data_IF_651530490261
#
_entry.id   IF_651530490261
#
_cell.length_a   1.000
_cell.length_b   1.000
_cell.length_c   1.000
_cell.angle_alpha   90.00
_cell.angle_beta   90.00
_cell.angle_gamma   90.00
#
_symmetry.space_group_name_H-M   'P 1'
#
loop_
_entity.id
_entity.type
_entity.pdbx_description
1 polymer ?
#
# COMPACT_ATOMS: atom_id res chain seq x y z
N UNK A 1 21.91 13.88 -6.48
CA UNK A 1 20.71 14.12 -6.94
C UNK A 1 20.30 15.53 -6.98
N UNK A 2 19.87 16.46 -8.08
CA UNK A 2 19.87 17.81 -7.21
C UNK A 2 18.57 17.75 -6.56
N UNK A 3 18.23 19.09 -5.37
CA UNK A 3 16.97 19.10 -4.68
C UNK A 3 15.66 19.76 -5.49
N UNK A 4 16.11 20.13 -6.99
CA UNK A 4 14.77 20.09 -7.87
C UNK A 4 13.39 19.44 -7.88
N UNK A 5 14.07 18.03 -7.80
CA UNK A 5 13.27 16.59 -8.19
C UNK A 5 12.46 16.26 -7.28
N UNK A 6 12.28 16.75 -5.66
CA UNK A 6 11.64 16.69 -4.60
C UNK A 6 10.19 17.80 -4.85
N UNK A 7 10.41 18.94 -5.04
CA UNK A 7 9.50 20.05 -4.98
C UNK A 7 8.04 20.76 -6.03
N UNK A 8 7.21 19.43 -5.96
CA UNK A 8 5.84 19.31 -6.20
C UNK A 8 4.56 20.01 -5.57
N UNK A 9 5.10 19.77 -4.33
CA UNK A 9 4.28 20.19 -3.00
C UNK A 9 2.66 21.25 -3.85
N UNK A 10 2.01 20.26 -4.45
CA UNK A 10 0.63 20.51 -4.57
C UNK A 10 -0.32 21.11 -3.81
N UNK A 11 -0.87 22.04 -3.31
CA UNK A 11 -2.22 21.79 -2.96
C UNK A 11 -3.01 22.06 -3.92
N UNK A 12 -4.03 21.20 -3.46
CA UNK A 12 -5.11 21.25 -4.71
C UNK A 12 -6.60 21.19 -4.24
N UNK A 13 -6.83 22.56 -4.00
CA UNK A 13 -8.77 22.23 -3.52
C UNK A 13 -9.46 21.23 -4.42
N UNK A 14 -10.24 19.78 -3.89
CA UNK A 14 -10.58 18.75 -4.77
C UNK A 14 -12.06 18.97 -3.96
N UNK A 15 -13.18 19.41 -4.88
CA UNK A 15 -14.26 19.54 -3.60
C UNK A 15 -14.74 20.15 -2.17
N UNK A 16 -14.21 19.91 -1.15
CA UNK A 16 -14.71 20.19 -0.16
C UNK A 16 -13.28 19.73 0.74
N UNK A 17 -12.35 19.12 0.07
CA UNK A 17 -11.19 18.43 0.63
C UNK A 17 -9.41 18.97 -0.41
N UNK A 18 -8.63 19.02 0.98
CA UNK A 18 -7.09 19.38 0.13
C UNK A 18 -6.63 18.24 -0.56
N UNK A 19 -6.06 18.55 -1.33
CA UNK A 19 -5.20 17.39 -1.56
C UNK A 19 -3.77 18.03 -1.69
N UNK A 20 -2.53 17.17 -0.75
CA UNK A 20 -1.42 17.52 -0.53
C UNK A 20 -0.85 16.89 -1.20
N UNK A 21 -0.01 16.89 -2.57
CA UNK A 21 0.60 15.61 -2.98
C UNK A 21 2.33 15.82 -2.74
N UNK A 22 2.92 14.87 -2.38
CA UNK A 22 3.86 14.61 -1.64
C UNK A 22 4.70 13.66 -2.69
N UNK A 23 6.11 14.41 -3.20
CA UNK A 23 7.20 13.61 -3.76
C UNK A 23 7.35 12.79 -2.98
N UNK A 24 7.19 11.06 -3.35
CA UNK A 24 7.69 10.36 -2.68
C UNK A 24 9.17 9.23 -3.63
N UNK A 25 10.48 8.68 -3.11
CA UNK A 25 11.51 8.23 -4.22
C UNK A 25 11.00 6.98 -4.62
N UNK A 26 9.83 6.80 -4.77
CA UNK A 26 9.23 5.66 -5.55
C UNK A 26 9.12 5.86 -6.67
N UNK A 27 9.01 4.60 -7.80
CA UNK A 27 8.30 4.84 -9.38
C UNK A 27 6.73 5.45 -9.35
N UNK A 28 6.13 5.29 -8.56
CA UNK A 28 4.77 6.36 -8.43
C UNK A 28 5.00 8.11 -8.10
N UNK A 29 6.05 8.31 -7.71
CA UNK A 29 6.68 9.76 -7.88
C UNK A 29 6.33 10.54 -6.97
N UNK A 30 4.52 10.26 -6.82
CA UNK A 30 3.52 10.98 -5.63
C UNK A 30 2.72 10.26 -5.08
N UNK A 31 2.53 10.81 -3.21
CA UNK A 31 1.40 10.23 -2.92
C UNK A 31 0.10 11.44 -3.01
N UNK A 32 -1.15 11.16 -2.31
CA UNK A 32 -2.35 11.73 -1.72
C UNK A 32 -2.42 12.29 -0.60
N UNK A 33 -2.08 12.99 0.15
CA UNK A 33 -2.51 13.66 1.53
C UNK A 33 -3.96 14.53 1.75
N UNK A 34 -4.69 13.77 2.42
CA UNK A 34 -6.12 14.37 2.26
C UNK A 34 -5.96 15.25 3.27
N UNK A 35 -6.35 16.73 3.73
CA UNK A 35 -6.63 17.62 4.37
C UNK A 35 -8.06 18.16 4.80
N UNK A 36 -9.02 18.26 5.67
CA UNK A 36 -10.59 17.98 5.35
C UNK A 36 -10.66 18.63 6.78
N UNK A 37 -11.37 20.34 6.41
CA UNK A 37 -12.07 20.86 7.52
C UNK A 37 -13.38 20.03 8.09
N UNK A 38 -13.45 19.90 9.07
CA UNK A 38 -14.45 19.02 9.85
C UNK A 38 -14.70 20.60 10.91
N UNK A 39 -16.10 19.66 11.79
CA UNK A 39 -16.58 20.38 12.52
C UNK A 39 -16.45 21.48 14.07
N UNK A 40 -15.14 20.67 14.15
CA UNK A 40 -14.47 20.59 15.28
C UNK A 40 -12.73 20.83 15.14
N UNK A 41 -12.37 21.51 13.61
CA UNK A 41 -11.06 21.50 12.77
C UNK A 41 -10.90 21.19 11.81
N UNK A 42 -9.50 20.27 11.81
CA UNK A 42 -9.11 19.34 10.60
C UNK A 42 -8.75 18.32 10.99
N UNK A 43 -9.25 17.03 9.84
CA UNK A 43 -8.61 15.91 10.00
C UNK A 43 -8.29 15.66 8.65
N UNK A 44 -6.77 14.86 8.96
CA UNK A 44 -6.33 14.21 8.00
C UNK A 44 -6.24 12.86 7.57
N UNK A 45 -6.27 12.22 6.32
CA UNK A 45 -5.90 11.17 5.83
C UNK A 45 -4.65 10.90 5.03
N UNK A 46 -3.91 9.91 5.99
CA UNK A 46 -2.34 10.07 5.40
C UNK A 46 -1.59 10.96 5.77
N UNK A 47 -0.32 10.82 5.54
CA UNK A 47 0.57 11.77 6.45
C UNK A 47 1.66 11.80 5.28
N UNK A 48 2.40 11.07 4.39
CA UNK A 48 3.86 10.65 3.76
C UNK A 48 4.58 10.42 4.19
N UNK A 49 5.66 10.27 3.35
CA UNK A 49 6.77 9.53 4.09
C UNK A 49 7.90 10.86 5.06
N UNK A 50 8.47 10.23 5.88
CA UNK A 50 9.21 11.32 6.79
C UNK A 50 11.04 11.77 6.10
N UNK A 51 10.41 12.70 5.47
CA UNK A 51 11.58 12.84 4.65
C UNK A 51 11.46 14.49 4.73
N UNK A 52 12.90 15.62 4.87
CA UNK A 52 12.60 17.05 5.03
C UNK A 52 11.84 17.41 4.24
N UNK A 53 11.80 17.36 2.67
CA UNK A 53 10.92 17.78 2.20
C UNK A 53 9.40 17.63 2.17
N UNK A 54 8.89 16.21 2.56
CA UNK A 54 7.41 16.08 2.99
C UNK A 54 7.21 17.60 4.11
N UNK A 55 8.05 17.80 4.77
CA UNK A 55 7.68 18.31 6.48
C UNK A 55 7.55 19.94 5.77
N UNK A 56 8.47 20.46 4.89
CA UNK A 56 8.06 21.82 4.22
C UNK A 56 6.91 21.94 3.41
N UNK A 57 6.96 20.40 2.60
CA UNK A 57 5.56 20.52 2.16
C UNK A 57 4.03 20.83 2.85
N UNK A 58 4.46 19.83 4.60
CA UNK A 58 3.42 20.29 5.12
C UNK A 58 2.97 21.72 6.02
N UNK A 59 4.53 22.52 5.65
CA UNK A 59 4.78 24.16 6.11
C UNK A 59 3.61 24.56 5.07
N UNK A 60 3.71 24.85 3.75
CA UNK A 60 3.36 25.61 3.09
C UNK A 60 1.43 25.34 2.82
N UNK A 61 1.48 23.77 2.97
CA UNK A 61 -0.06 23.38 3.03
C UNK A 61 -0.68 24.10 4.20
N UNK A 62 -0.53 23.84 5.35
CA UNK A 62 -1.08 24.44 6.25
C UNK A 62 -1.22 26.70 5.74
N UNK A 63 0.33 26.80 5.72
CA UNK A 63 0.08 28.48 5.66
C UNK A 63 -0.92 28.28 4.50
N UNK A 64 -0.88 27.90 3.55
CA UNK A 64 -1.53 28.52 2.47
C UNK A 64 -3.60 28.11 2.23
N UNK A 65 -3.54 26.94 3.77
CA UNK A 65 -4.95 26.67 3.92
C UNK A 65 -4.87 27.96 4.79
N UNK A 66 -4.40 28.37 5.53
CA UNK A 66 -4.46 29.72 6.12
C UNK A 66 -4.49 28.73 7.74
N UNK A 67 -4.33 28.05 8.11
CA UNK A 67 -4.75 27.59 9.37
C UNK A 67 -3.43 27.04 10.21
N UNK A 68 -3.27 27.03 11.45
CA UNK A 68 -2.07 26.09 12.09
C UNK A 68 -2.13 24.73 12.41
N UNK A 69 -1.05 24.13 12.55
CA UNK A 69 -1.16 22.68 12.81
C UNK A 69 -1.52 22.24 14.19
N UNK A 70 -2.10 22.80 15.33
CA UNK A 70 -3.26 22.67 16.59
C UNK A 70 -4.79 22.56 16.16
N UNK A 71 -4.88 22.84 14.73
CA UNK A 71 -6.18 22.78 14.50
C UNK A 71 -6.56 21.42 13.88
N UNK A 72 -5.54 20.73 13.70
CA UNK A 72 -5.79 19.27 13.50
C UNK A 72 -5.84 18.10 14.31
N UNK A 73 -7.13 17.78 14.40
CA UNK A 73 -7.49 17.14 15.63
C UNK A 73 -7.53 15.87 15.68
N UNK A 74 -7.21 15.56 14.17
CA UNK A 74 -7.52 13.74 14.01
C UNK A 74 -6.40 13.10 13.07
N UNK A 75 -5.65 12.69 13.36
CA UNK A 75 -4.90 11.62 12.12
C UNK A 75 -5.44 10.21 11.84
N UNK A 76 -5.78 10.07 10.62
CA UNK A 76 -6.41 8.61 10.36
C UNK A 76 -5.37 7.77 9.17
N UNK A 77 -4.80 6.64 9.48
CA UNK A 77 -3.81 5.83 8.20
C UNK A 77 -4.22 4.93 7.49
N UNK A 78 -4.50 4.98 6.33
CA UNK A 78 -5.21 4.22 5.36
C UNK A 78 -4.13 2.48 5.54
N UNK A 79 -2.87 2.30 5.83
CA UNK A 79 -2.00 1.33 5.74
C UNK A 79 -1.37 1.57 6.09
N UNK A 80 -0.44 0.74 6.28
CA UNK A 80 1.71 1.26 7.37
C UNK A 80 2.47 1.23 6.10
N UNK A 81 2.36 1.62 4.76
CA UNK A 81 3.07 1.33 4.10
C UNK A 81 4.07 3.19 4.71
N UNK A 82 5.36 3.14 3.98
CA UNK A 82 6.20 4.58 4.17
C UNK A 82 5.82 5.75 3.97
N UNK A 83 5.18 5.86 3.24
CA UNK A 83 4.63 7.22 2.38
C UNK A 83 3.05 7.06 2.39
N UNK A 84 2.71 6.24 3.69
CA UNK A 84 1.15 6.67 4.27
C UNK A 84 1.32 7.10 5.44
N UNK A 85 2.01 5.96 6.32
CA UNK A 85 2.56 6.06 8.11
C UNK A 85 3.53 6.94 8.20
N UNK A 86 4.42 7.02 7.09
CA UNK A 86 5.77 7.05 8.02
C UNK A 86 5.48 8.94 8.33
N UNK A 87 5.49 9.87 8.18
CA UNK A 87 5.58 10.50 8.64
C UNK A 87 4.66 11.40 9.80
N UNK A 88 4.07 10.29 10.81
CA UNK A 88 2.78 10.22 11.37
C UNK A 88 3.55 10.73 12.75
N UNK A 89 4.78 10.67 13.33
CA UNK A 89 5.29 10.68 14.24
C UNK A 89 5.38 11.89 14.57
N UNK A 90 6.35 12.56 13.32
CA UNK A 90 6.66 13.93 13.55
C UNK A 90 5.16 15.10 13.36
N UNK A 91 3.58 14.14 12.89
CA UNK A 91 2.58 15.17 12.36
C UNK A 91 2.18 15.51 13.78
N UNK A 92 1.90 13.83 14.80
CA UNK A 92 1.40 13.98 15.86
C UNK A 92 2.05 14.50 16.71
N UNK A 93 3.08 14.45 16.96
CA UNK A 93 4.05 15.99 17.84
C UNK A 93 3.47 17.08 17.57
N UNK A 94 3.43 17.74 16.39
CA UNK A 94 3.25 19.25 16.17
C UNK A 94 1.78 19.42 16.23
N UNK A 95 0.90 18.40 15.93
CA UNK A 95 -0.38 18.87 15.84
C UNK A 95 -0.96 18.67 17.37
N UNK A 96 -0.46 17.42 17.92
CA UNK A 96 -1.00 17.09 19.54
C UNK A 96 -2.19 16.91 19.27
N UNK A 97 -2.01 15.87 18.02
CA UNK A 97 -3.52 14.71 17.72
C UNK A 97 -3.57 13.04 17.36
N UNK A 98 -4.64 12.64 17.95
CA UNK A 98 -4.53 10.75 17.96
C UNK A 98 -4.24 10.35 16.34
N UNK A 99 -3.06 9.60 16.18
CA UNK A 99 -3.46 8.77 14.88
C UNK A 99 -4.03 7.50 15.10
N UNK A 100 -4.70 7.15 14.15
CA UNK A 100 -5.56 6.47 14.16
C UNK A 100 -5.49 5.45 13.03
N UNK A 101 -5.05 4.06 13.48
CA UNK A 101 -4.76 3.09 12.35
C UNK A 101 -5.13 1.43 12.33
N UNK A 102 -5.80 1.04 10.96
CA UNK A 102 -6.57 0.00 10.90
C UNK A 102 -5.61 -1.05 12.05
N UNK A 103 -6.74 -1.75 12.70
CA UNK A 103 -5.89 -2.67 14.22
C UNK A 103 -4.99 -3.48 13.18
N UNK A 104 -5.21 -4.21 12.36
CA UNK A 104 -4.45 -5.27 11.55
C UNK A 104 -3.40 -4.88 10.78
N UNK A 105 -3.34 -3.56 10.72
CA UNK A 105 -2.02 -2.52 10.24
C UNK A 105 -1.29 -2.71 11.52
N UNK A 106 -1.88 -1.70 12.73
CA UNK A 106 -1.09 -2.13 13.57
C UNK A 106 -0.58 -3.48 13.93
N UNK A 107 -1.22 -4.67 13.80
CA UNK A 107 0.07 -5.75 14.02
C UNK A 107 1.11 -6.23 13.37
N UNK A 108 0.62 -5.57 11.84
CA UNK A 108 1.76 -5.77 10.80
C UNK A 108 2.91 -4.93 11.51
N UNK A 109 2.62 -4.10 11.32
CA UNK A 109 3.80 -2.61 11.81
C UNK A 109 4.70 -2.85 12.85
N UNK A 110 3.55 -3.83 14.00
CA UNK A 110 4.86 -4.16 15.28
C UNK A 110 5.44 -5.17 15.01
N UNK A 111 5.13 -6.11 13.84
CA UNK A 111 5.53 -7.37 13.70
C UNK A 111 6.78 -6.80 12.46
N UNK A 112 6.76 -5.77 11.68
CA UNK A 112 7.80 -5.65 10.27
C UNK A 112 8.05 -4.59 10.22
N UNK A 113 8.00 -3.50 10.75
CA UNK A 113 7.96 -1.84 10.71
C UNK A 113 8.79 -1.45 11.73
N UNK A 114 7.74 -0.96 13.05
CA UNK A 114 8.56 -0.66 13.98
C UNK A 114 9.57 -1.53 15.47
N UNK A 115 10.64 -2.15 14.11
CA UNK A 115 11.32 -3.00 14.86
C UNK A 115 12.67 -1.73 15.21
N UNK A 116 13.28 -2.41 16.25
CA UNK A 116 14.13 -0.98 16.78
C UNK A 116 15.27 -2.02 16.91
N UNK A 117 15.51 -3.13 16.91
CA UNK A 117 16.66 -3.80 16.56
C UNK A 117 17.68 -4.10 15.52
N UNK A 118 18.06 -5.06 15.03
CA UNK A 118 18.62 -5.23 13.82
C UNK A 118 17.84 -5.28 12.67
N UNK A 119 17.12 -4.66 12.01
CA UNK A 119 16.35 -4.32 11.23
C UNK A 119 16.87 -5.84 9.76
N UNK A 120 18.04 -5.12 9.06
CA UNK A 120 18.63 -6.39 8.11
C UNK A 120 18.10 -7.83 8.40
N UNK A 121 18.81 -8.06 9.88
CA UNK A 121 18.62 -9.59 10.27
C UNK A 121 17.20 -9.99 10.60
N UNK A 122 16.28 -9.07 10.61
CA UNK A 122 14.81 -9.23 10.99
C UNK A 122 13.88 -9.98 9.82
N UNK A 123 14.50 -8.79 8.86
CA UNK A 123 14.04 -8.89 7.47
C UNK A 123 14.38 -10.12 6.57
N UNK A 124 16.33 -10.16 6.69
CA UNK A 124 16.50 -11.40 6.50
C UNK A 124 16.47 -12.58 6.92
N UNK A 125 15.36 -12.93 8.08
CA UNK A 125 14.74 -13.71 7.90
C UNK A 125 13.39 -14.17 8.05
N UNK A 126 12.99 -13.29 7.14
CA UNK A 126 11.70 -13.58 6.57
C UNK A 126 11.46 -13.38 5.29
N UNK A 127 12.76 -12.83 4.64
CA UNK A 127 13.12 -13.15 3.22
C UNK A 127 13.16 -14.47 2.84
N UNK A 128 14.74 -14.76 3.11
CA UNK A 128 15.50 -15.92 3.01
C UNK A 128 14.87 -17.05 2.75
N UNK A 129 14.35 -17.27 3.94
CA UNK A 129 13.91 -18.95 3.83
C UNK A 129 12.59 -19.59 2.61
N UNK A 130 11.60 -18.39 2.30
CA UNK A 130 10.71 -18.80 1.35
C UNK A 130 11.24 -18.30 -0.06
N UNK A 131 11.82 -17.29 0.25
CA UNK A 131 12.02 -17.13 -1.38
C UNK A 131 13.42 -17.91 -1.79
N UNK A 132 14.31 -18.56 -1.27
CA UNK A 132 15.35 -19.11 -1.77
C UNK A 132 14.55 -21.05 -1.72
N UNK A 133 13.46 -20.99 -1.18
CA UNK A 133 12.47 -22.03 -1.53
C UNK A 133 11.93 -21.81 -2.83
N UNK A 134 11.58 -20.99 -3.42
CA UNK A 134 11.11 -20.26 -4.61
C UNK A 134 11.81 -20.46 -5.75
N UNK A 135 13.39 -20.55 -5.65
CA UNK A 135 14.46 -20.36 -6.21
C UNK A 135 14.72 -19.09 -6.61
N UNK A 136 14.92 -18.19 -5.97
CA UNK A 136 15.49 -16.69 -6.24
C UNK A 136 16.86 -16.44 -5.71
N UNK A 137 17.84 -15.99 -6.07
CA UNK A 137 19.30 -15.86 -6.27
C UNK A 137 19.19 -15.26 -5.07
N UNK A 138 20.32 -15.30 -3.97
CA UNK A 138 20.88 -15.08 -2.86
C UNK A 138 21.11 -13.46 -3.29
N UNK A 139 21.90 -13.72 -3.65
CA UNK A 139 22.53 -12.27 -4.75
C UNK A 139 21.06 -10.78 -4.55
N UNK A 140 20.25 -11.88 -5.10
CA UNK A 140 18.95 -10.59 -5.46
C UNK A 140 18.04 -10.32 -4.09
N UNK A 141 18.28 -11.13 -3.14
CA UNK A 141 17.72 -11.38 -1.79
C UNK A 141 18.94 -10.05 -0.76
N UNK A 142 20.16 -10.43 -1.12
CA UNK A 142 20.87 -9.54 -0.15
C UNK A 142 20.71 -7.88 -0.74
N UNK A 143 20.59 -7.71 -2.32
CA UNK A 143 19.80 -6.47 -2.55
C UNK A 143 18.60 -6.01 -2.00
N UNK A 144 17.57 -6.86 -1.72
CA UNK A 144 16.26 -6.30 -1.23
C UNK A 144 16.84 -6.01 -0.04
N UNK A 145 17.07 -6.86 1.13
CA UNK A 145 17.64 -6.42 2.66
C UNK A 145 18.17 -4.95 2.32
N UNK A 146 19.32 -4.54 1.70
CA UNK A 146 20.22 -3.07 1.52
C UNK A 146 19.04 -2.31 1.33
N UNK A 147 18.58 -2.34 0.18
CA UNK A 147 17.54 -1.30 -0.45
C UNK A 147 16.62 -1.11 0.84
N UNK A 148 15.51 -1.86 1.69
CA UNK A 148 14.84 -1.87 2.46
C UNK A 148 15.70 -1.02 3.85
N UNK A 149 16.42 -1.73 4.43
CA UNK A 149 17.60 -0.83 5.07
C UNK A 149 17.72 0.43 4.94
N UNK A 150 17.98 0.82 3.52
CA UNK A 150 18.33 2.73 3.11
C UNK A 150 17.42 3.13 2.92
N UNK A 151 16.54 2.34 1.92
CA UNK A 151 15.51 3.44 1.18
C UNK A 151 13.91 3.31 2.01
N UNK A 152 13.94 2.20 3.42
CA UNK A 152 12.68 2.21 4.20
C UNK A 152 12.51 2.41 5.36
N UNK A 153 13.54 2.10 6.12
CA UNK A 153 13.54 1.80 7.62
C UNK A 153 13.92 3.19 8.28
N UNK A 154 14.96 4.37 7.34
CA UNK A 154 14.98 5.27 8.21
C UNK A 154 13.67 6.42 8.28
N UNK A 155 12.97 5.95 7.37
CA UNK A 155 11.79 6.72 7.53
C UNK A 155 10.08 6.57 8.41
N UNK A 156 10.65 5.32 8.75
CA UNK A 156 9.68 4.81 10.16
C UNK A 156 9.89 4.93 11.54
N UNK A 157 9.17 5.92 12.00
CA UNK A 157 8.63 6.18 13.53
C UNK A 157 8.01 5.67 14.15
N UNK A 158 7.60 4.85 15.13
CA UNK A 158 6.54 4.41 15.70
C UNK A 158 5.82 5.70 16.46
N UNK A 159 4.66 6.22 16.15
CA UNK A 159 3.66 7.23 16.71
C UNK A 159 3.90 7.19 17.99
N UNK A 160 3.56 8.41 19.07
CA UNK A 160 3.61 8.19 20.68
C UNK A 160 2.23 7.60 20.75
N UNK A 161 1.11 8.31 20.51
CA UNK A 161 -0.09 6.89 20.69
C UNK A 161 -0.96 6.36 19.43
N UNK A 162 -1.57 5.29 19.74
CA UNK A 162 -1.90 5.12 18.30
C UNK A 162 -3.53 4.59 19.17
N UNK A 163 -4.44 5.03 18.01
CA UNK A 163 -5.33 4.05 18.27
C UNK A 163 -5.75 3.25 17.04
N UNK A 164 -6.55 1.86 17.71
CA UNK A 164 -7.44 1.17 16.73
C UNK A 164 -8.24 1.60 15.47
N UNK A 165 -8.39 1.58 14.70
CA UNK A 165 -9.68 1.43 13.99
C UNK A 165 -10.21 0.05 13.20
N UNK A 166 -11.61 -0.22 13.36
CA UNK A 166 -11.97 -1.08 12.99
C UNK A 166 -13.19 -1.32 11.68
N UNK A 167 -13.33 -2.23 11.03
CA UNK A 167 -14.66 -1.89 10.23
C UNK A 167 -15.63 -2.25 10.96
N UNK A 168 -16.76 -0.56 10.16
CA UNK A 168 -17.99 -0.65 10.98
C UNK A 168 -17.78 1.01 11.41
N UNK A 169 -16.29 1.45 11.64
CA UNK A 169 -16.07 2.89 12.63
C UNK A 169 -16.53 3.76 11.76
N UNK A 170 -17.61 4.84 12.37
CA UNK A 170 -17.79 6.13 11.72
C UNK A 170 -16.87 7.08 11.55
N UNK A 171 -16.41 7.61 10.77
CA UNK A 171 -14.95 8.59 10.49
C UNK A 171 -15.87 10.15 10.49
N UNK A 172 -16.23 11.33 11.13
CA UNK A 172 -16.68 12.46 11.03
C UNK A 172 -15.38 13.19 9.56
N UNK A 173 -15.91 13.48 8.50
CA UNK A 173 -15.21 14.14 7.91
C UNK A 173 -15.78 15.18 6.97
N UNK A 174 -15.35 16.49 6.96
CA UNK A 174 -16.16 17.47 6.91
C UNK A 174 -18.10 17.50 7.39
N UNK A 175 -19.10 17.28 6.63
CA UNK A 175 -20.03 17.59 6.82
C UNK A 175 -20.76 16.28 7.00
N UNK A 176 -19.86 14.94 6.58
CA UNK A 176 -20.02 13.66 5.71
C UNK A 176 -19.73 12.48 7.03
N UNK A 177 -20.48 11.13 7.17
CA UNK A 177 -19.90 10.53 8.14
C UNK A 177 -19.49 9.52 7.07
N UNK A 178 -17.80 9.17 6.79
CA UNK A 178 -17.75 8.00 6.29
C UNK A 178 -17.61 6.36 7.19
N UNK A 179 -18.03 5.81 6.78
CA UNK A 179 -18.01 4.03 7.06
C UNK A 179 -16.48 3.73 7.00
N UNK A 180 -15.88 3.24 8.10
CA UNK A 180 -14.47 2.91 7.89
C UNK A 180 -15.00 1.03 7.35
N UNK A 181 -14.23 0.38 6.32
CA UNK A 181 -14.18 -1.08 5.54
C UNK A 181 -12.75 -1.10 5.36
N UNK A 182 -12.52 -2.31 5.90
CA UNK A 182 -11.14 -3.07 5.74
C UNK A 182 -11.05 -3.98 4.48
N UNK A 183 -10.13 -3.47 3.21
CA UNK A 183 -10.37 -4.48 2.25
C UNK A 183 -8.69 -4.69 2.15
N UNK A 184 -8.65 -5.56 2.28
CA UNK A 184 -7.44 -6.77 2.31
C UNK A 184 -6.73 -6.82 1.09
N UNK A 185 -5.62 -7.67 0.75
CA UNK A 185 -5.01 -7.41 -0.73
C UNK A 185 -3.64 -6.78 -0.92
N UNK A 186 -3.42 -5.18 -1.26
CA UNK A 186 -2.36 -4.61 -0.71
C UNK A 186 -1.61 -4.71 0.25
N UNK A 187 -2.35 -4.44 1.25
CA UNK A 187 -1.94 -5.18 2.85
C UNK A 187 -2.73 -5.75 3.38
N UNK A 188 -2.51 -6.45 4.55
CA UNK A 188 -3.46 -7.09 5.31
C UNK A 188 -4.90 -6.36 5.92
N UNK A 189 -4.57 -5.23 6.15
CA UNK A 189 -5.59 -4.39 6.58
C UNK A 189 -6.28 -2.84 6.14
N UNK A 190 -5.44 -3.11 4.67
CA UNK A 190 -5.87 -1.63 4.11
C UNK A 190 -7.21 -1.23 4.61
N UNK A 191 -7.47 -0.06 4.90
CA UNK A 191 -8.83 0.85 5.11
C UNK A 191 -8.81 1.89 3.83
N UNK A 192 -10.34 1.37 3.77
CA UNK A 192 -11.03 2.17 2.51
C UNK A 192 -12.28 3.32 3.55
N UNK A 193 -12.82 4.24 3.09
CA UNK A 193 -13.78 5.23 3.75
C UNK A 193 -14.73 5.38 2.52
N UNK A 194 -16.08 5.01 2.70
CA UNK A 194 -16.74 5.52 1.93
C UNK A 194 -18.44 6.26 2.67
N UNK A 195 -18.98 7.00 2.20
CA UNK A 195 -19.95 7.61 2.49
C UNK A 195 -20.79 7.63 1.51
N UNK A 196 -22.49 6.71 2.11
CA UNK A 196 -23.03 6.64 1.34
C UNK A 196 -24.48 7.75 0.99
N UNK A 197 -23.88 9.19 1.53
CA UNK A 197 -24.92 9.70 1.00
C UNK A 197 -24.24 10.26 -0.03
N UNK A 198 -23.10 11.16 0.05
CA UNK A 198 -22.06 11.51 -0.84
C UNK A 198 -21.53 10.64 -1.93
N UNK A 199 -21.89 9.33 -1.85
CA UNK A 199 -20.87 8.12 -2.33
C UNK A 199 -19.61 8.60 -2.76
N UNK A 200 -18.65 9.28 -2.04
CA UNK A 200 -17.50 9.61 -2.39
C UNK A 200 -16.37 7.88 -1.27
N UNK A 201 -15.26 8.12 -2.03
CA UNK A 201 -14.82 6.99 -1.72
C UNK A 201 -13.54 7.21 -2.00
N UNK A 202 -12.35 7.01 -0.41
CA UNK A 202 -11.40 7.34 0.25
C UNK A 202 -10.55 5.81 -0.34
N UNK A 203 -10.28 5.08 -1.46
CA UNK A 203 -9.71 3.48 -1.17
C UNK A 203 -8.31 3.25 -1.11
N UNK A 204 -7.67 4.34 -0.55
CA UNK A 204 -6.21 4.25 -0.28
C UNK A 204 -5.34 3.66 -1.78
N UNK A 205 -4.74 2.85 -1.54
CA UNK A 205 -3.88 2.16 -2.49
C UNK A 205 -4.28 0.81 -3.14
N UNK A 206 -5.43 0.17 -3.26
CA UNK A 206 -6.55 -0.89 -3.94
C UNK A 206 -6.80 -0.24 -4.71
N UNK A 207 -6.83 0.99 -5.39
CA UNK A 207 -6.92 1.56 -6.49
C UNK A 207 -6.37 2.58 -6.99
N UNK A 208 -5.64 3.00 -7.89
CA UNK A 208 -5.25 4.01 -8.76
C UNK A 208 -5.46 4.04 -10.37
N UNK A 209 -5.61 5.46 -10.27
CA UNK A 209 -5.88 5.81 -12.35
C UNK A 209 -4.68 5.81 -12.67
N UNK A 210 -4.43 5.03 -13.66
CA UNK A 210 -2.96 5.19 -14.90
C UNK A 210 -1.95 4.59 -13.78
N UNK A 211 -2.47 4.12 -12.54
CA UNK A 211 -1.44 3.09 -12.28
C UNK A 211 -1.23 1.92 -11.89
N UNK A 212 -0.75 1.17 -11.59
CA UNK A 212 -0.77 -0.40 -10.96
C UNK A 212 -0.04 -0.25 -9.65
N UNK A 213 -1.31 -0.87 -8.80
CA UNK A 213 -0.35 -1.21 -7.15
C UNK A 213 -0.82 -2.68 -7.19
N UNK A 214 0.32 -3.13 -6.04
CA UNK A 214 0.29 -4.71 -6.10
C UNK A 214 -0.57 -5.19 -5.52
N UNK A 215 -0.93 -6.69 -5.09
CA UNK A 215 -1.92 -7.08 -4.04
C UNK A 215 -1.65 -8.06 -3.03
N UNK A 216 0.03 -7.90 -2.88
CA UNK A 216 0.46 -8.37 -1.41
C UNK A 216 1.79 -7.73 -0.91
N UNK A 217 1.89 -7.20 -0.03
CA UNK A 217 3.12 -6.39 0.54
C UNK A 217 4.27 -8.12 0.81
N UNK A 218 3.97 -8.94 0.53
CA UNK A 218 5.37 -9.92 0.60
C UNK A 218 6.82 -9.75 1.16
N UNK A 219 7.49 -10.17 1.80
CA UNK A 219 7.13 -11.52 2.46
C UNK A 219 6.39 -10.57 3.94
N UNK A 220 6.01 -9.78 4.21
CA UNK A 220 5.25 -8.80 5.43
C UNK A 220 4.22 -9.42 5.19
N UNK A 221 3.34 -10.28 4.88
CA UNK A 221 1.85 -10.66 5.16
C UNK A 221 1.39 -11.89 5.24
N UNK A 222 0.15 -12.04 6.39
CA UNK A 222 -0.38 -12.99 6.62
C UNK A 222 -1.51 -13.62 5.92
N UNK A 223 -1.88 -12.72 4.35
CA UNK A 223 -2.46 -13.79 3.67
C UNK A 223 -2.17 -14.49 3.26
N UNK A 224 -2.62 -15.63 3.63
CA UNK A 224 -2.73 -17.16 2.99
C UNK A 224 -3.10 -17.12 1.26
N UNK A 225 -3.86 -16.55 0.75
CA UNK A 225 -4.68 -16.02 -0.39
C UNK A 225 -4.71 -14.46 -1.32
N UNK A 226 -3.32 -14.13 -1.15
CA UNK A 226 -3.43 -12.50 -1.12
C UNK A 226 -4.47 -11.89 -2.87
N UNK A 227 -3.75 -12.80 -3.92
CA UNK A 227 -4.84 -12.66 -4.88
C UNK A 227 -6.04 -12.56 -4.63
N UNK A 228 -6.43 -14.13 -4.21
CA UNK A 228 -8.07 -14.51 -3.85
C UNK A 228 -8.82 -13.10 -3.22
N UNK A 229 -8.09 -12.91 -1.44
CA UNK A 229 -8.51 -11.77 -1.29
C UNK A 229 -8.79 -10.48 -1.71
N UNK A 230 -7.62 -10.33 -2.71
CA UNK A 230 -7.33 -9.00 -3.45
C UNK A 230 -9.07 -8.82 -4.29
N UNK A 231 -9.30 -9.86 -5.21
CA UNK A 231 -10.34 -9.98 -5.85
C UNK A 231 -11.61 -9.88 -5.04
N UNK A 232 -11.63 -10.71 -4.01
CA UNK A 232 -12.76 -10.21 -3.18
C UNK A 232 -12.94 -8.94 -2.43
N UNK A 233 -12.50 -8.23 -2.00
CA UNK A 233 -12.04 -7.15 -1.69
C UNK A 233 -12.55 -6.00 -3.52
N UNK A 234 -12.20 -6.38 -4.17
CA UNK A 234 -12.55 -5.64 -5.62
C UNK A 234 -14.05 -5.79 -5.75
N UNK A 235 -14.44 -6.99 -5.63
CA UNK A 235 -16.03 -7.54 -5.53
C UNK A 235 -16.99 -6.76 -4.46
N UNK A 236 -16.30 -6.03 -3.39
CA UNK A 236 -16.94 -5.77 -2.17
C UNK A 236 -17.32 -4.14 -3.30
N UNK A 237 -16.06 -3.91 -3.28
CA UNK A 237 -15.67 -2.31 -4.26
C UNK A 237 -17.31 -2.25 -5.51
N UNK A 238 -17.19 -3.17 -6.00
CA UNK A 238 -17.82 -3.29 -7.31
C UNK A 238 -19.04 -3.45 -6.95
N UNK A 239 -19.57 -3.33 -5.67
CA UNK A 239 -20.88 -3.40 -5.38
C UNK A 239 -21.57 -2.02 -4.46
N UNK A 240 -20.73 -0.88 -4.29
CA UNK A 240 -21.16 0.35 -3.86
C UNK A 240 -21.24 1.12 -5.52
N UNK A 241 -22.00 2.17 -4.89
CA UNK A 241 -22.22 2.98 -5.83
C UNK A 241 -21.29 4.36 -5.69
N UNK A 242 -20.49 4.85 -6.22
CA UNK A 242 -19.56 5.61 -6.26
C UNK A 242 -19.63 6.42 -6.80
N UNK A 243 -19.56 7.99 -6.35
CA UNK A 243 -19.64 9.33 -7.49
C UNK A 243 -18.14 9.73 -7.77
N UNK A 244 -17.57 9.57 -6.62
CA UNK A 244 -16.01 9.74 -6.88
C UNK A 244 -15.24 9.78 -6.15
N UNK A 245 -14.29 8.89 -6.72
CA UNK A 245 -12.69 7.90 -5.73
C UNK A 245 -11.42 8.98 -5.62
N UNK A 246 -11.27 8.91 -4.15
CA UNK A 246 -9.72 9.35 -4.01
C UNK A 246 -9.10 8.64 -3.63
N UNK A 247 -7.62 8.41 -4.85
CA UNK A 247 -7.08 7.32 -4.06
C UNK A 247 -5.78 7.39 -3.71
N UNK A 248 -4.81 6.44 -3.21
CA UNK A 248 -3.69 7.46 -2.27
C UNK A 248 -2.56 7.90 -3.43
N UNK A 249 -2.86 6.98 -4.81
CA UNK A 249 -1.70 7.58 -5.77
C UNK A 249 -2.90 7.67 -6.88
N UNK A 250 -1.90 8.95 -7.66
CA UNK A 250 -2.85 9.79 -9.16
C UNK A 250 -4.02 10.70 -8.59
N UNK A 251 -4.64 11.21 -9.69
CA UNK A 251 -5.49 11.58 -9.61
C UNK A 251 -7.00 11.19 -9.29
N UNK A 252 -7.72 11.92 -8.79
CA UNK A 252 -8.92 11.59 -8.46
C UNK A 252 -9.85 11.37 -10.00
N UNK A 253 -10.91 10.25 -9.73
CA UNK A 253 -11.14 9.50 -10.81
C UNK A 253 -13.12 9.21 -10.35
N UNK A 254 -14.11 9.26 -11.41
CA UNK A 254 -15.58 8.47 -11.61
C UNK A 254 -15.40 7.30 -11.85
N UNK A 255 -15.05 6.44 -12.32
CA UNK A 255 -15.18 5.50 -13.18
C UNK A 255 -14.88 4.03 -12.48
N UNK A 256 -15.49 3.84 -11.36
CA UNK A 256 -15.03 2.90 -10.20
C UNK A 256 -15.18 1.66 -11.19
N UNK A 257 -16.18 1.37 -11.42
CA UNK A 257 -16.63 0.08 -12.25
C UNK A 257 -15.88 -0.21 -13.24
N UNK A 258 -15.73 0.79 -14.57
CA UNK A 258 -14.00 0.58 -15.44
C UNK A 258 -12.84 0.08 -15.04
N UNK A 259 -13.02 0.91 -13.87
CA UNK A 259 -11.59 0.25 -13.20
C UNK A 259 -11.20 -0.66 -12.37
N UNK A 260 -12.40 -1.52 -12.23
CA UNK A 260 -12.45 -2.59 -11.60
C UNK A 260 -11.98 -3.86 -12.20
N UNK A 261 -12.98 -3.73 -13.30
CA UNK A 261 -12.87 -4.38 -15.09
C UNK A 261 -11.31 -4.30 -15.74
N UNK A 262 -10.88 -3.48 -15.37
CA UNK A 262 -9.63 -3.48 -16.04
C UNK A 262 -8.42 -4.00 -14.84
N UNK A 263 -8.69 -3.79 -13.93
CA UNK A 263 -7.83 -4.68 -12.71
C UNK A 263 -7.83 -6.21 -12.90
N UNK A 264 -9.71 -6.43 -12.39
CA UNK A 264 -9.55 -7.81 -13.01
C UNK A 264 -9.08 -8.48 -14.90
N UNK A 265 -9.25 -7.94 -15.32
CA UNK A 265 -8.50 -8.35 -16.56
C UNK A 265 -7.24 -8.18 -17.11
N UNK A 266 -6.63 -7.29 -16.02
CA UNK A 266 -5.20 -7.29 -16.20
C UNK A 266 -4.28 -8.69 -15.09
N UNK A 267 -4.98 -8.98 -14.24
CA UNK A 267 -4.42 -10.39 -13.78
C UNK A 267 -4.80 -11.20 -13.89
N UNK A 268 -6.18 -11.80 -14.77
CA UNK A 268 -6.81 -12.33 -16.02
C UNK A 268 -5.81 -12.95 -16.53
N UNK A 269 -5.22 -11.96 -17.45
CA UNK A 269 -3.98 -12.03 -18.93
C UNK A 269 -3.18 -12.67 -18.08
N UNK A 270 -2.73 -12.14 -17.00
CA UNK A 270 -0.85 -12.85 -15.88
C UNK A 270 -1.76 -13.85 -15.62
N UNK A 271 -2.69 -14.62 -15.27
CA UNK A 271 -2.72 -15.80 -15.00
C UNK A 271 -2.61 -16.69 -16.15
N UNK A 272 -3.22 -16.52 -17.26
CA UNK A 272 -2.97 -17.15 -18.58
C UNK A 272 -1.32 -17.17 -19.16
N UNK A 273 -1.42 -16.11 -19.25
CA UNK A 273 0.46 -15.93 -19.21
C UNK A 273 0.85 -17.09 -18.54
N UNK A 274 0.93 -16.96 -16.99
CA UNK A 274 1.59 -18.25 -16.29
C UNK A 274 1.01 -19.93 -16.90
N UNK A 275 0.15 -19.58 -16.79
CA UNK A 275 -0.33 -21.06 -17.35
C UNK A 275 -0.20 -21.63 -18.54
N UNK A 276 0.14 -20.75 -19.63
CA UNK A 276 1.23 -21.10 -20.49
C UNK A 276 2.48 -21.46 -20.33
N UNK A 277 3.52 -20.56 -19.12
CA UNK A 277 4.62 -21.11 -18.94
C UNK A 277 4.96 -22.11 -18.62
N UNK A 278 3.74 -22.49 -17.68
CA UNK A 278 4.30 -23.27 -16.69
C UNK A 278 3.88 -24.82 -17.18
N UNK A 279 4.25 -25.30 -17.77
CA UNK A 279 4.64 -26.82 -18.77
C UNK A 279 4.99 -28.07 -17.86
N UNK A 280 5.98 -27.97 -17.48
CA UNK A 280 7.74 -28.15 -16.83
C UNK A 280 7.31 -28.02 -15.26
N UNK A 281 8.01 -29.02 -14.26
CA UNK A 281 7.98 -28.33 -12.95
C UNK A 281 8.69 -27.02 -13.04
N UNK A 282 8.53 -25.68 -12.77
CA UNK A 282 9.21 -25.49 -12.69
C UNK A 282 8.97 -23.90 -11.01
N UNK A 283 10.07 -23.44 -10.49
CA UNK A 283 10.22 -22.42 -9.25
C UNK A 283 10.06 -20.90 -9.87
N UNK A 284 9.04 -20.23 -8.99
CA UNK A 284 8.54 -18.80 -9.03
C UNK A 284 9.71 -18.04 -9.60
N UNK A 285 11.47 -18.48 -8.80
CA UNK A 285 12.61 -17.50 -9.27
C UNK A 285 12.86 -17.89 -10.83
N UNK A 286 12.76 -18.93 -11.73
CA UNK A 286 12.85 -19.35 -12.41
C UNK A 286 11.69 -18.63 -13.55
N UNK A 287 10.47 -19.11 -13.27
CA UNK A 287 9.33 -18.11 -14.07
C UNK A 287 8.88 -16.43 -13.88
N UNK A 288 9.77 -15.91 -13.02
CA UNK A 288 10.15 -14.50 -12.94
C UNK A 288 10.36 -13.66 -13.99
N UNK A 289 11.48 -14.01 -14.32
CA UNK A 289 11.76 -13.28 -15.49
C UNK A 289 10.91 -13.31 -16.66
N UNK A 290 10.58 -14.49 -17.43
CA UNK A 290 9.49 -14.75 -17.72
C UNK A 290 8.21 -14.08 -18.01
N UNK A 291 7.87 -13.44 -17.06
CA UNK A 291 6.62 -12.37 -16.57
C UNK A 291 6.82 -11.37 -16.73
N UNK A 292 8.15 -10.41 -16.34
CA UNK A 292 8.14 -9.15 -16.24
C UNK A 292 9.42 -8.86 -16.83
N UNK A 293 9.61 -7.85 -17.52
CA UNK A 293 11.10 -7.14 -18.21
C UNK A 293 11.99 -6.31 -16.97
N UNK A 294 13.37 -6.60 -17.38
CA UNK A 294 14.13 -6.24 -16.18
C UNK A 294 14.16 -4.75 -15.80
N UNK A 295 14.09 -4.51 -14.13
CA UNK A 295 13.91 -3.29 -13.36
C UNK A 295 15.33 -2.99 -12.96
N UNK A 296 15.14 -1.25 -12.93
CA UNK A 296 16.78 -1.25 -12.60
C UNK A 296 16.37 -0.70 -10.81
N UNK A 297 14.83 -1.18 -10.34
CA UNK A 297 14.73 -0.30 -9.21
C UNK A 297 14.56 -1.71 -8.29
N UNK A 298 15.44 -2.08 -7.42
CA UNK A 298 15.00 -3.27 -6.54
C UNK A 298 14.26 -2.94 -5.59
N UNK A 299 13.41 -2.32 -5.42
CA UNK A 299 12.24 -2.19 -4.76
C UNK A 299 10.73 -2.83 -5.20
N UNK A 300 10.89 -2.33 -7.05
CA UNK A 300 9.77 -3.73 -7.22
C UNK A 300 10.73 -5.29 -7.45
N UNK A 301 11.48 -5.30 -7.44
CA UNK A 301 11.90 -6.49 -7.61
C UNK A 301 10.67 -7.58 -6.25
N UNK A 302 11.05 -6.83 -5.04
CA UNK A 302 10.42 -7.40 -3.50
C UNK A 302 8.65 -7.44 -4.21
N UNK A 303 8.45 -7.03 -4.63
CA UNK A 303 6.62 -6.79 -5.18
C UNK A 303 6.44 -7.71 -5.98
N UNK A 304 7.18 -7.70 -6.91
CA UNK A 304 7.32 -8.61 -8.20
C UNK A 304 7.17 -10.36 -7.76
N UNK A 305 8.39 -10.45 -6.97
CA UNK A 305 8.33 -11.22 -6.48
C UNK A 305 7.12 -12.42 -5.57
N UNK A 306 6.64 -11.20 -4.95
CA UNK A 306 5.44 -11.49 -4.22
C UNK A 306 4.30 -11.88 -4.95
N UNK A 307 4.27 -10.96 -5.83
CA UNK A 307 3.22 -11.31 -6.75
C UNK A 307 3.44 -12.70 -7.59
N UNK A 308 4.75 -12.77 -8.22
CA UNK A 308 4.48 -14.34 -8.47
C UNK A 308 4.56 -15.69 -7.88
N UNK A 309 4.73 -15.56 -6.46
CA UNK A 309 4.23 -16.51 -5.61
C UNK A 309 2.98 -16.39 -5.25
N UNK A 310 2.15 -15.16 -5.52
CA UNK A 310 1.01 -15.06 -5.00
C UNK A 310 -0.29 -15.94 -6.14
N UNK A 311 0.50 -15.82 -7.38
CA UNK A 311 -0.02 -15.82 -8.64
C UNK A 311 0.38 -17.32 -9.12
N UNK A 312 0.68 -17.43 -8.34
CA UNK A 312 0.79 -19.75 -8.41
C UNK A 312 0.75 -20.62 -7.39
N UNK A 313 0.27 -19.66 -6.25
CA UNK A 313 -0.32 -20.22 -5.13
C UNK A 313 -1.63 -20.03 -5.88
N UNK A 314 -2.21 -18.75 -6.25
CA UNK A 314 -3.45 -18.59 -6.17
C UNK A 314 -4.63 -19.91 -7.68
N UNK A 315 -3.62 -20.06 -8.54
CA UNK A 315 -3.84 -21.00 -9.53
C UNK A 315 -3.44 -22.30 -9.12
N UNK A 316 -3.17 -22.94 -8.02
CA UNK A 316 -2.61 -23.97 -6.98
C UNK A 316 -3.93 -24.64 -6.38
N UNK A 317 -4.34 -23.41 -5.14
CA UNK A 317 -5.69 -23.78 -5.01
C UNK A 317 -6.80 -24.27 -6.09
N UNK A 318 -6.77 -23.04 -7.45
CA UNK A 318 -7.80 -23.00 -8.25
C UNK A 318 -7.95 -24.64 -8.78
N UNK A 319 -7.01 -24.99 -8.33
CA UNK A 319 -6.71 -26.43 -9.29
C UNK A 319 -6.09 -26.54 -10.22
N UNK A 320 -5.47 -25.23 -10.90
CA UNK A 320 -4.89 -25.75 -11.82
C UNK A 320 -3.63 -25.58 -12.43
N UNK A 321 -3.20 -25.74 -11.32
CA UNK A 321 -1.38 -25.98 -11.09
C UNK A 321 -0.76 -27.33 -9.90
N UNK A 322 -0.15 -27.96 -9.67
CA UNK A 322 0.35 -28.36 -9.11
C UNK A 322 1.51 -28.04 -8.23
N UNK A 323 1.36 -27.56 -6.93
CA UNK A 323 2.65 -27.28 -5.69
C UNK A 323 3.55 -28.94 -5.73
N UNK A 324 4.91 -28.72 -5.99
CA UNK A 324 5.53 -29.74 -5.38
C UNK A 324 6.37 -29.19 -4.39
N UNK A 325 6.34 -29.68 -3.19
CA UNK A 325 7.28 -29.23 -2.27
C UNK A 325 8.30 -30.26 -1.76
N UNK A 326 9.60 -30.77 -2.33
CA UNK A 326 10.46 -31.87 -1.70
C UNK A 326 11.43 -31.01 -0.08
N UNK A 327 10.77 -29.78 0.13
CA UNK A 327 11.61 -29.78 1.68
C UNK A 327 12.25 -28.69 1.20
N UNK A 328 13.17 -28.41 0.19
CA UNK A 328 14.32 -27.88 -0.33
C UNK A 328 13.40 -26.62 -1.46
N UNK A 329 12.78 -27.43 -2.31
CA UNK A 329 12.74 -26.37 -3.54
C UNK A 329 10.81 -26.23 -3.60
N UNK A 330 10.34 -25.54 -3.83
CA UNK A 330 8.72 -25.54 -4.19
C UNK A 330 8.82 -25.14 -5.59
N UNK A 331 8.47 -26.17 -6.26
CA UNK A 331 7.93 -25.85 -7.97
C UNK A 331 6.80 -26.35 -7.98
N UNK A 332 6.05 -25.68 -9.41
CA UNK A 332 4.56 -25.92 -9.80
C UNK A 332 4.79 -26.71 -11.27
N UNK A 333 4.10 -27.17 -11.55
CA UNK A 333 3.68 -27.81 -13.03
C UNK A 333 2.13 -27.73 -12.74
N UNK A 334 2.38 -28.11 -14.48
CA UNK A 334 1.02 -28.05 -15.00
C UNK A 334 0.20 -29.06 -14.52
N UNK A 335 -1.29 -29.62 -14.26
CA UNK A 335 -1.69 -30.80 -13.46
C UNK A 335 -2.07 -31.91 -14.95
#
# INVERSE_FOLDING_TARGET
MNGELFYKGIIRQEDDYFIIRQSIPYPLAENNVFLIESNNGWTVIDVGIDLPPTRTIWEKAIKEVGISFKQIHQIYITHCHPDHLGAARWLQKVCDAPVFIPREEIKRAQEFIFIEEDFPAVYRRAIEPEASRHGFPAELLEQLVIDWQYQVTPFFKKPYEIFPLDEGDEIPLGAEKFLASVLPGHTDGQMMLFDQRSRRLFCADLLAEGAYLHFTDWPNTHLDNPLGIFFESLDRLGRLEVSKVYPGHGPCFQDLKERLTDLHEKHRRRLEKILKAVREPITAGELYPQLYNSTDYVHHHRMLIGETIGYLEFLTRGGQLRRIDDGEKVRFSSI
#
